data_IF_438541887983
#
_entry.id   IF_438541887983
#
_cell.length_a   1.000
_cell.length_b   1.000
_cell.length_c   1.000
_cell.angle_alpha   90.00
_cell.angle_beta   90.00
_cell.angle_gamma   90.00
#
_symmetry.space_group_name_H-M   'P 1'
#
loop_
_entity.id
_entity.type
_entity.pdbx_description
1 polymer ?
#
# COMPACT_ATOMS: atom_id res chain seq x y z
N UNK A 1 -9.52 6.81 -3.96
CA UNK A 1 -7.84 6.09 -3.85
C UNK A 1 -7.39 6.22 -5.38
N UNK A 2 -6.10 7.39 -5.01
CA UNK A 2 -5.56 8.20 -6.28
C UNK A 2 -4.23 7.96 -6.34
N UNK A 3 -3.74 7.19 -6.97
CA UNK A 3 -1.94 6.49 -6.86
C UNK A 3 -1.45 7.91 -7.44
N UNK A 4 -1.73 8.65 -8.66
CA UNK A 4 -1.06 9.20 -9.55
C UNK A 4 -0.58 10.33 -8.76
N UNK A 5 -1.56 10.76 -7.45
CA UNK A 5 -1.26 12.54 -6.66
C UNK A 5 0.42 12.79 -6.55
N UNK A 6 0.99 11.59 -6.59
CA UNK A 6 2.28 11.09 -6.08
C UNK A 6 3.25 10.81 -7.40
N UNK A 7 3.19 11.02 -8.71
CA UNK A 7 4.01 10.54 -9.79
C UNK A 7 4.32 11.72 -10.39
N UNK A 8 4.22 13.08 -9.88
CA UNK A 8 4.44 14.45 -10.82
C UNK A 8 6.21 14.34 -10.85
N UNK A 9 6.66 14.56 -11.48
CA UNK A 9 7.96 14.86 -12.31
C UNK A 9 8.54 13.75 -12.28
N UNK A 10 8.12 12.78 -13.15
CA UNK A 10 9.43 11.96 -13.55
C UNK A 10 10.52 11.33 -13.80
N UNK A 11 11.65 12.71 -14.10
CA UNK A 11 12.88 12.40 -14.56
C UNK A 11 13.47 12.19 -13.13
N UNK A 12 13.43 12.71 -11.85
CA UNK A 12 13.84 11.88 -10.74
C UNK A 12 13.00 11.80 -9.16
N UNK A 13 11.84 11.69 -9.58
CA UNK A 13 10.95 11.79 -8.23
C UNK A 13 10.86 10.26 -7.60
N UNK A 14 12.34 10.23 -6.89
CA UNK A 14 12.26 9.00 -5.64
C UNK A 14 11.18 9.67 -4.54
N UNK A 15 9.79 9.31 -4.60
CA UNK A 15 9.72 9.55 -3.18
C UNK A 15 10.42 9.32 -1.92
N UNK A 16 10.44 10.38 -1.06
CA UNK A 16 11.13 10.39 -0.31
C UNK A 16 10.15 10.18 0.91
N UNK A 17 10.43 9.27 1.62
CA UNK A 17 9.16 8.91 2.91
C UNK A 17 9.95 9.86 4.10
N UNK A 18 11.25 10.35 4.31
CA UNK A 18 11.37 11.30 4.91
C UNK A 18 11.21 12.50 4.15
N UNK A 19 10.16 12.88 4.02
CA UNK A 19 9.58 14.52 3.25
C UNK A 19 10.06 15.85 3.65
N UNK A 20 11.47 16.29 3.51
CA UNK A 20 11.81 17.68 4.49
C UNK A 20 10.58 18.48 3.71
N UNK A 21 10.08 18.81 2.59
CA UNK A 21 8.85 19.65 2.30
C UNK A 21 7.26 19.04 2.91
N UNK A 22 7.02 17.68 3.43
CA UNK A 22 6.46 17.42 4.48
C UNK A 22 4.78 17.24 3.61
N UNK A 23 4.79 16.96 2.29
CA UNK A 23 4.28 16.53 1.34
C UNK A 23 3.55 15.26 2.15
N UNK A 24 4.42 14.42 2.71
CA UNK A 24 3.73 13.39 3.23
C UNK A 24 4.52 13.02 4.73
N UNK A 25 3.17 13.00 5.53
CA UNK A 25 3.42 12.86 7.25
C UNK A 25 3.12 11.64 7.97
N UNK A 26 3.28 10.52 6.96
CA UNK A 26 2.90 8.96 7.62
C UNK A 26 3.81 8.96 8.33
N UNK A 27 5.13 8.87 8.79
CA UNK A 27 5.66 8.25 9.90
C UNK A 27 6.68 9.55 10.93
N UNK A 28 5.61 10.56 11.10
CA UNK A 28 6.17 12.21 11.38
C UNK A 28 7.66 12.09 11.20
N UNK A 29 8.40 13.38 11.54
CA UNK A 29 10.03 13.70 11.58
C UNK A 29 10.21 13.90 12.44
N UNK A 30 11.41 14.71 12.47
CA UNK A 30 12.51 15.00 13.70
C UNK A 30 12.57 14.01 14.72
N UNK A 31 12.87 14.71 16.06
CA UNK A 31 13.07 13.61 17.01
C UNK A 31 11.57 12.79 17.09
N UNK A 32 10.45 13.11 16.76
CA UNK A 32 9.49 12.01 16.99
C UNK A 32 9.42 11.25 15.98
N UNK A 33 9.86 11.42 14.75
CA UNK A 33 9.42 10.62 13.59
C UNK A 33 9.94 9.08 14.23
N UNK A 34 9.22 8.35 13.19
CA UNK A 34 9.18 6.98 13.38
C UNK A 34 10.60 6.18 13.53
N UNK A 35 11.33 5.51 14.30
CA UNK A 35 12.01 5.00 13.86
C UNK A 35 12.83 4.06 12.44
N UNK A 36 11.39 3.30 12.33
CA UNK A 36 11.53 2.25 11.35
C UNK A 36 10.98 2.56 10.20
N UNK A 37 10.65 3.77 9.88
CA UNK A 37 10.68 4.02 8.44
C UNK A 37 11.23 3.19 7.19
N UNK A 38 12.74 2.99 7.35
CA UNK A 38 13.47 2.33 6.28
C UNK A 38 12.84 0.49 6.47
N UNK A 39 12.93 0.34 7.43
CA UNK A 39 12.55 -1.18 7.92
C UNK A 39 11.24 -1.63 6.92
N UNK A 40 9.98 -0.89 7.72
CA UNK A 40 9.01 -0.60 7.76
C UNK A 40 8.57 -0.90 6.01
N UNK A 41 8.88 0.77 5.65
CA UNK A 41 8.73 0.81 3.65
C UNK A 41 9.60 -0.31 3.24
N UNK A 42 10.85 -0.96 3.51
CA UNK A 42 11.07 -1.91 2.85
C UNK A 42 10.41 -3.52 2.49
N UNK A 43 10.13 -4.11 4.24
CA UNK A 43 9.11 -4.81 4.05
C UNK A 43 7.93 -4.41 3.20
N UNK A 44 7.17 -4.01 3.53
CA UNK A 44 6.00 -3.05 2.94
C UNK A 44 6.19 -3.69 1.49
N UNK A 45 7.14 -2.63 0.93
CA UNK A 45 7.22 -2.62 -0.71
C UNK A 45 7.71 -4.15 -1.10
N UNK A 46 8.41 -4.64 -0.70
CA UNK A 46 8.57 -5.85 -0.92
C UNK A 46 7.47 -7.20 -0.74
N UNK A 47 6.29 -7.04 -0.02
CA UNK A 47 5.42 -7.56 0.79
C UNK A 47 4.54 -7.58 -0.90
N UNK A 48 4.27 -6.26 -0.97
CA UNK A 48 3.26 -5.81 -2.11
C UNK A 48 3.80 -6.20 -3.19
N UNK A 49 5.15 -5.94 -3.98
CA UNK A 49 5.45 -6.51 -4.91
C UNK A 49 5.11 -8.21 -5.44
N UNK A 50 5.85 -8.72 -4.34
CA UNK A 50 5.65 -10.09 -4.39
C UNK A 50 4.46 -10.76 -4.59
N UNK A 51 3.47 -9.94 -3.58
CA UNK A 51 1.70 -10.07 -3.64
C UNK A 51 0.99 -9.87 -5.68
N UNK A 52 2.31 -8.84 -6.06
CA UNK A 52 1.62 -8.41 -7.37
C UNK A 52 1.96 -9.30 -8.34
N UNK A 53 3.61 -9.56 -7.94
CA UNK A 53 4.03 -10.84 -8.84
C UNK A 53 3.55 -11.83 -8.73
N UNK A 54 3.23 -12.66 -7.94
CA UNK A 54 2.85 -14.00 -7.66
C UNK A 54 1.40 -13.79 -8.20
N UNK A 55 0.88 -13.19 -7.73
CA UNK A 55 -1.12 -13.29 -7.56
C UNK A 55 -1.96 -12.74 -8.89
N UNK A 56 -2.62 -12.70 -9.39
CA UNK A 56 -3.96 -12.27 -9.99
C UNK A 56 -4.86 -11.63 -8.78
N UNK A 57 -5.42 -10.99 -8.58
CA UNK A 57 -6.47 -11.02 -7.54
C UNK A 57 -8.00 -10.06 -8.61
N UNK A 58 -8.74 -11.09 -7.76
CA UNK A 58 -10.26 -10.70 -7.54
C UNK A 58 -10.87 -10.41 -7.15
N UNK A 59 -12.50 -10.03 -7.27
CA UNK A 59 -13.63 -9.25 -6.29
C UNK A 59 -13.92 -10.61 -5.63
N UNK A 60 -14.80 -11.46 -4.47
CA UNK A 60 -14.87 -12.54 -3.99
C UNK A 60 -16.36 -12.01 -4.73
N UNK A 61 -16.74 -13.47 -5.30
CA UNK A 61 -18.06 -13.89 -5.97
C UNK A 61 -19.62 -12.73 -4.68
N UNK A 62 -20.07 -12.24 -5.32
CA UNK A 62 -21.14 -11.59 -4.49
C UNK A 62 -21.11 -10.33 -4.08
N UNK A 63 -19.64 -9.91 -4.43
CA UNK A 63 -19.22 -8.36 -4.53
C UNK A 63 -19.14 -7.63 -5.44
N UNK A 64 -19.16 -6.11 -6.08
CA UNK A 64 -19.87 -5.74 -7.01
C UNK A 64 -17.93 -4.71 -7.03
N UNK A 65 -17.38 -4.39 -5.60
CA UNK A 65 -16.59 -3.57 -5.86
C UNK A 65 -15.56 -4.01 -4.26
N UNK A 66 -14.64 -3.34 -3.95
CA UNK A 66 -13.84 -3.68 -2.65
C UNK A 66 -14.24 -2.44 -1.88
N UNK A 67 -14.87 -2.68 -0.66
CA UNK A 67 -15.79 -1.86 -0.06
C UNK A 67 -14.12 -1.44 1.23
N UNK A 68 -13.80 0.42 0.82
CA UNK A 68 -12.62 0.79 1.59
C UNK A 68 -12.81 1.95 2.47
N UNK A 69 -14.67 1.55 3.13
CA UNK A 69 -14.88 2.53 4.36
C UNK A 69 -14.17 2.75 5.33
N UNK A 70 -13.85 3.50 5.75
CA UNK A 70 -12.68 3.60 6.97
C UNK A 70 -14.04 3.42 8.33
N UNK A 71 -13.41 3.18 9.55
CA UNK A 71 -14.14 3.13 10.76
C UNK A 71 -13.88 4.32 11.44
N UNK A 72 -14.84 5.58 11.98
CA UNK A 72 -14.83 6.63 12.43
C UNK A 72 -13.98 6.82 13.46
N UNK A 73 -13.72 5.85 14.44
CA UNK A 73 -12.66 5.87 15.60
C UNK A 73 -11.75 5.22 15.17
N UNK A 74 -10.91 4.51 14.10
CA UNK A 74 -10.26 3.61 13.84
C UNK A 74 -9.29 3.85 12.38
N UNK A 75 -8.13 4.13 12.34
CA UNK A 75 -7.36 4.13 11.37
C UNK A 75 -7.32 2.90 10.78
N UNK A 76 -8.58 1.79 11.04
CA UNK A 76 -8.71 0.23 10.06
C UNK A 76 -10.06 0.75 9.48
N UNK A 77 -10.12 0.29 8.78
CA UNK A 77 -11.71 -0.61 7.72
C UNK A 77 -12.64 -0.58 8.31
N UNK A 78 -13.69 -0.34 8.07
CA UNK A 78 -14.89 -0.06 9.12
C UNK A 78 -15.46 -1.65 8.77
N UNK A 79 -15.09 -2.79 7.98
CA UNK A 79 -15.57 -3.62 7.77
C UNK A 79 -13.89 -4.52 7.10
N UNK A 80 -13.70 -6.06 7.66
CA UNK A 80 -13.17 -6.77 6.58
C UNK A 80 -12.78 -6.73 5.66
N UNK A 81 -11.43 -6.65 4.66
CA UNK A 81 -11.11 -6.56 3.66
C UNK A 81 -10.95 -8.43 2.87
N UNK A 82 -11.70 -8.86 1.74
CA UNK A 82 -11.83 -9.66 1.30
C UNK A 82 -11.48 -9.61 -0.18
N UNK A 83 -10.63 -10.15 -0.38
CA UNK A 83 -10.10 -10.70 -1.83
C UNK A 83 -9.83 -12.18 -2.14
N UNK A 84 -9.76 -12.54 -3.16
CA UNK A 84 -9.38 -13.79 -3.46
C UNK A 84 -8.22 -13.36 -4.65
N UNK A 85 -6.95 -14.27 -4.26
CA UNK A 85 -5.73 -14.22 -4.70
C UNK A 85 -5.54 -16.00 -5.62
N UNK A 86 -5.14 -15.29 -6.82
CA UNK A 86 -4.80 -16.64 -8.12
C UNK A 86 -3.70 -16.64 -8.29
N UNK A 87 -3.22 -17.94 -8.04
CA UNK A 87 -1.34 -17.93 -8.66
C UNK A 87 -1.40 -17.63 -10.39
N UNK A 88 -0.67 -16.24 -10.67
CA UNK A 88 -0.15 -16.19 -12.15
C UNK A 88 0.03 -17.14 -12.85
N UNK A 89 1.82 -17.83 -12.19
CA UNK A 89 2.29 -18.79 -12.32
C UNK A 89 1.39 -20.86 -12.34
N UNK A 90 1.76 -21.27 -12.99
CA UNK A 90 1.24 -22.53 -13.19
C UNK A 90 2.24 -23.24 -11.94
N UNK A 91 1.87 -23.94 -10.89
CA UNK A 91 2.43 -24.71 -10.02
C UNK A 91 2.77 -25.87 -10.87
N UNK A 92 4.21 -25.79 -10.99
CA UNK A 92 4.90 -26.78 -11.32
C UNK A 92 4.95 -28.14 -10.92
N UNK A 93 4.08 -29.15 -11.31
CA UNK A 93 3.35 -30.47 -10.35
C UNK A 93 4.70 -31.24 -11.09
#
# INVERSE_FOLDING_TARGET
YKPERHMKDMDDARMDLNDPELNMFSFSTGRRGCPGVLLGSTLTVMLLARLLQCFSWKIPSGHSQIDLAECEDSGFLAKPLVAVAEPRFPQFN
#
